data_IF_472127950291
#
_entry.id   IF_472127950291
#
_cell.length_a   1.000
_cell.length_b   1.000
_cell.length_c   1.000
_cell.angle_alpha   90.00
_cell.angle_beta   90.00
_cell.angle_gamma   90.00
#
_symmetry.space_group_name_H-M   'P 1'
#
loop_
_entity.id
_entity.type
_entity.pdbx_description
1 polymer ?
#
# COMPACT_ATOMS: atom_id res chain seq x y z
N UNK A 1 -31.59 51.65 21.58
CA UNK A 1 -30.80 51.37 21.88
C UNK A 1 -30.43 49.77 21.58
N UNK A 2 -30.14 49.28 20.51
CA UNK A 2 -29.73 47.74 20.05
C UNK A 2 -30.81 46.77 20.00
N UNK A 3 -31.38 46.44 18.71
CA UNK A 3 -30.61 46.03 17.36
C UNK A 3 -30.17 44.68 17.50
N UNK A 4 -30.96 43.57 17.20
CA UNK A 4 -30.71 42.78 15.87
C UNK A 4 -31.52 41.19 15.36
N UNK A 5 -32.65 41.49 14.50
CA UNK A 5 -33.09 40.61 13.86
C UNK A 5 -32.17 39.27 13.76
N UNK A 6 -32.32 38.18 13.48
CA UNK A 6 -32.23 36.80 13.44
C UNK A 6 -33.15 36.15 12.29
N UNK A 7 -32.90 36.74 10.88
CA UNK A 7 -33.29 36.07 9.88
C UNK A 7 -32.77 34.69 10.01
N UNK A 8 -33.71 33.77 10.16
CA UNK A 8 -33.52 32.45 9.66
C UNK A 8 -33.74 32.22 8.30
N UNK A 9 -32.44 31.66 8.01
CA UNK A 9 -32.06 30.95 6.32
C UNK A 9 -32.50 29.38 7.28
N UNK A 10 -33.12 28.50 6.14
CA UNK A 10 -33.61 27.48 5.85
C UNK A 10 -32.51 27.02 4.81
N UNK A 11 -31.62 26.00 4.69
CA UNK A 11 -30.46 25.53 4.15
C UNK A 11 -32.20 23.86 3.47
N UNK A 12 -32.37 23.63 2.52
CA UNK A 12 -32.52 22.70 1.94
C UNK A 12 -31.40 21.56 1.69
N UNK A 13 -31.70 20.44 1.96
CA UNK A 13 -31.13 19.12 1.90
C UNK A 13 -29.71 18.64 2.82
N UNK A 14 -30.07 18.18 4.15
CA UNK A 14 -29.20 17.74 5.60
C UNK A 14 -28.74 16.10 4.74
N UNK A 15 -27.46 16.63 3.99
CA UNK A 15 -26.83 14.96 4.01
C UNK A 15 -25.52 15.62 4.98
N UNK A 16 -24.82 14.61 5.91
CA UNK A 16 -24.06 15.66 6.80
C UNK A 16 -22.73 14.81 5.54
N UNK A 17 -21.37 15.14 6.35
CA UNK A 17 -20.29 14.86 5.48
C UNK A 17 -19.86 13.16 5.92
N UNK A 18 -20.42 12.88 6.69
CA UNK A 18 -20.63 11.31 7.39
C UNK A 18 -21.04 10.38 5.79
N UNK A 19 -22.12 10.75 5.12
CA UNK A 19 -22.82 9.74 4.11
C UNK A 19 -22.07 9.95 2.85
N UNK A 20 -21.19 10.64 2.60
CA UNK A 20 -20.45 10.57 1.06
C UNK A 20 -19.08 9.59 1.20
N UNK A 21 -18.48 9.89 2.51
CA UNK A 21 -17.38 8.68 2.71
C UNK A 21 -18.10 7.38 2.59
N UNK A 22 -19.23 7.19 2.58
CA UNK A 22 -20.02 5.64 3.10
C UNK A 22 -20.07 5.50 1.38
N UNK A 23 -20.20 6.35 0.46
CA UNK A 23 -20.31 5.67 -0.79
C UNK A 23 -19.25 5.26 -1.42
N UNK A 24 -18.04 5.98 -1.45
CA UNK A 24 -16.68 5.35 -2.08
C UNK A 24 -16.53 4.29 -0.84
N UNK A 25 -16.35 4.31 0.18
CA UNK A 25 -16.14 3.07 1.35
C UNK A 25 -17.26 1.97 0.79
N UNK A 26 -18.51 2.03 0.70
CA UNK A 26 -18.96 0.79 -0.22
C UNK A 26 -18.63 0.65 -1.31
N UNK A 27 -18.52 1.12 -2.15
CA UNK A 27 -18.06 0.79 -3.59
C UNK A 27 -16.43 0.26 -3.80
N UNK A 28 -15.93 0.85 -2.42
CA UNK A 28 -14.05 -0.21 -2.53
C UNK A 28 -14.47 -1.29 -1.53
N UNK A 29 -15.66 -1.49 -0.91
CA UNK A 29 -16.20 -2.36 0.13
C UNK A 29 -16.88 -3.44 -1.04
N UNK A 30 -18.13 -3.72 -2.18
CA UNK A 30 -18.35 -4.29 -3.16
C UNK A 30 -17.14 -5.00 -3.97
N UNK A 31 -15.95 -3.18 -4.32
CA UNK A 31 -14.92 -4.22 -4.70
C UNK A 31 -14.19 -5.28 -4.06
N UNK A 32 -13.54 -4.82 -2.57
CA UNK A 32 -13.19 -5.70 -1.66
C UNK A 32 -14.07 -7.15 -1.33
N UNK A 33 -15.70 -6.98 -1.37
CA UNK A 33 -16.12 -8.51 -1.30
C UNK A 33 -15.91 -9.43 -2.72
N UNK A 34 -15.88 -8.95 -3.76
CA UNK A 34 -15.69 -9.57 -5.09
C UNK A 34 -14.17 -9.95 -5.26
N UNK A 35 -12.87 -9.28 -4.95
CA UNK A 35 -11.53 -9.38 -4.41
C UNK A 35 -11.40 -10.30 -3.91
N UNK A 36 -12.10 -10.48 -2.48
CA UNK A 36 -12.17 -11.63 -1.54
C UNK A 36 -12.27 -12.88 -2.25
N UNK A 37 -13.56 -12.94 -3.04
CA UNK A 37 -14.13 -14.21 -4.04
C UNK A 37 -13.35 -14.89 -5.27
N UNK A 38 -12.03 -13.73 -5.32
CA UNK A 38 -11.29 -14.11 -6.66
C UNK A 38 -9.95 -14.13 -6.62
N UNK A 39 -9.38 -14.14 -4.98
CA UNK A 39 -8.16 -14.47 -5.13
C UNK A 39 -8.06 -15.99 -4.45
N UNK A 40 -8.96 -17.28 -5.50
CA UNK A 40 -8.85 -18.31 -5.37
C UNK A 40 -7.52 -19.22 -6.29
N UNK A 41 -7.19 -18.36 -7.17
CA UNK A 41 -5.97 -18.47 -8.32
C UNK A 41 -4.79 -18.67 -7.83
N UNK A 42 -3.93 -19.61 -7.98
CA UNK A 42 -2.66 -20.04 -7.68
C UNK A 42 -2.09 -19.04 -9.21
N UNK A 43 -1.15 -18.42 -9.10
CA UNK A 43 -0.66 -17.38 -9.99
C UNK A 43 0.29 -18.79 -10.87
N UNK A 44 -0.11 -18.22 -12.57
CA UNK A 44 0.26 -18.81 -13.28
C UNK A 44 1.89 -19.26 -13.24
N UNK A 45 1.85 -20.95 -13.80
CA UNK A 45 3.21 -21.27 -13.95
C UNK A 45 4.38 -20.94 -14.93
N UNK A 46 5.41 -20.97 -14.21
CA UNK A 46 6.34 -19.94 -15.01
C UNK A 46 6.79 -21.22 -16.27
N UNK A 47 6.68 -20.53 -17.04
CA UNK A 47 7.17 -21.14 -18.43
C UNK A 47 8.38 -21.06 -18.37
N UNK A 48 8.88 -21.46 -17.94
CA UNK A 48 10.89 -21.98 -18.16
C UNK A 48 11.16 -23.08 -17.84
N UNK A 49 11.74 -23.68 -18.80
CA UNK A 49 12.20 -25.02 -19.31
C UNK A 49 13.30 -24.56 -18.91
N UNK A 50 13.99 -24.49 -17.69
CA UNK A 50 15.77 -24.86 -17.31
C UNK A 50 16.00 -26.02 -16.30
N UNK A 51 16.74 -27.32 -17.72
CA UNK A 51 16.71 -28.67 -17.43
C UNK A 51 17.54 -28.97 -15.74
N UNK A 52 17.05 -29.93 -15.46
CA UNK A 52 18.11 -30.68 -14.84
C UNK A 52 18.50 -31.04 -13.03
N UNK A 53 17.67 -29.73 -12.30
CA UNK A 53 17.49 -30.19 -10.84
C UNK A 53 15.60 -30.67 -10.50
N UNK A 54 15.00 -31.28 -9.78
CA UNK A 54 14.16 -31.52 -9.51
C UNK A 54 13.64 -30.34 -9.10
N UNK A 55 12.63 -29.03 -9.59
CA UNK A 55 12.08 -27.81 -9.66
C UNK A 55 11.89 -27.94 -7.94
N UNK A 56 12.82 -26.96 -7.02
CA UNK A 56 12.68 -27.00 -5.97
C UNK A 56 11.17 -25.37 -5.38
N UNK A 57 10.40 -25.74 -4.81
CA UNK A 57 10.21 -24.00 -4.80
C UNK A 57 9.85 -24.00 -3.08
N UNK A 58 9.48 -22.33 -2.86
CA UNK A 58 9.79 -21.87 -1.80
C UNK A 58 8.14 -21.85 -1.45
N UNK A 59 8.03 -21.78 0.39
CA UNK A 59 7.30 -21.63 0.97
C UNK A 59 7.33 -20.61 1.97
N UNK A 60 6.44 -20.21 2.60
CA UNK A 60 6.03 -19.57 3.81
C UNK A 60 5.20 -20.32 4.49
N UNK A 61 5.31 -20.55 5.85
CA UNK A 61 4.90 -21.32 6.73
C UNK A 61 4.59 -20.55 7.70
N UNK A 62 3.62 -20.94 8.87
CA UNK A 62 3.58 -20.60 10.27
C UNK A 62 3.12 -21.34 10.71
N UNK A 63 3.29 -21.78 11.87
CA UNK A 63 2.41 -22.66 12.73
C UNK A 63 2.08 -22.81 13.91
N UNK A 64 1.35 -23.03 14.91
CA UNK A 64 1.45 -22.55 16.48
C UNK A 64 1.86 -23.97 17.12
N UNK A 65 3.04 -23.66 17.96
CA UNK A 65 3.44 -25.59 18.79
C UNK A 65 3.16 -25.02 20.31
N UNK A 66 3.01 -26.48 20.82
CA UNK A 66 3.28 -26.14 22.36
C UNK A 66 4.69 -25.32 22.93
N UNK A 67 4.97 -24.77 23.50
CA UNK A 67 5.97 -24.45 24.57
C UNK A 67 6.50 -25.23 25.04
N UNK A 68 7.02 -26.06 24.66
CA UNK A 68 7.81 -27.06 25.44
C UNK A 68 8.97 -27.96 24.98
N UNK A 69 10.10 -28.69 25.49
CA UNK A 69 10.98 -29.18 24.76
C UNK A 69 10.53 -30.23 23.79
N UNK A 70 11.09 -30.21 22.37
CA UNK A 70 10.83 -31.00 21.50
C UNK A 70 9.70 -31.03 20.81
N UNK A 71 8.90 -30.09 20.87
CA UNK A 71 7.79 -29.57 20.58
C UNK A 71 8.29 -29.41 18.36
N UNK A 72 9.42 -28.60 18.51
CA UNK A 72 10.11 -27.79 17.31
C UNK A 72 10.87 -28.84 17.02
N UNK A 73 11.70 -29.48 17.08
CA UNK A 73 12.57 -30.72 17.09
C UNK A 73 11.28 -31.80 16.17
N UNK A 74 10.17 -32.41 17.09
CA UNK A 74 8.96 -33.16 16.01
C UNK A 74 8.73 -32.19 14.77
N UNK A 75 8.62 -30.81 14.44
CA UNK A 75 7.90 -30.42 13.30
C UNK A 75 9.28 -30.34 11.95
N UNK A 76 10.46 -30.59 12.57
CA UNK A 76 11.90 -30.20 12.00
C UNK A 76 12.21 -31.52 11.67
N UNK A 77 11.81 -32.52 12.30
CA UNK A 77 11.61 -34.18 11.80
C UNK A 77 10.78 -34.49 10.56
N UNK A 78 9.73 -33.83 10.75
CA UNK A 78 8.45 -34.38 10.24
C UNK A 78 8.60 -33.41 8.90
N UNK A 79 9.78 -31.70 8.49
CA UNK A 79 9.65 -31.64 7.14
C UNK A 79 10.92 -32.49 6.92
N UNK A 80 11.78 -32.72 7.12
CA UNK A 80 13.09 -33.37 7.07
C UNK A 80 13.05 -34.83 6.46
N UNK A 81 11.40 -35.87 7.09
CA UNK A 81 11.41 -37.03 6.07
C UNK A 81 10.37 -36.48 4.77
N UNK A 82 10.22 -35.40 4.15
CA UNK A 82 9.45 -34.93 3.31
C UNK A 82 10.50 -33.80 2.17
N UNK A 83 11.76 -34.18 2.91
CA UNK A 83 12.76 -33.27 2.06
C UNK A 83 12.49 -31.68 1.96
N UNK A 84 12.05 -31.39 3.40
CA UNK A 84 11.87 -30.33 3.01
C UNK A 84 13.12 -29.46 3.49
N UNK A 85 14.04 -28.39 3.12
CA UNK A 85 14.85 -27.34 4.13
C UNK A 85 14.64 -26.17 4.69
N UNK A 86 14.96 -26.02 5.69
CA UNK A 86 14.64 -24.62 6.94
C UNK A 86 15.58 -23.64 6.50
N UNK A 87 15.11 -22.76 5.65
CA UNK A 87 16.04 -22.04 5.15
C UNK A 87 16.41 -20.31 6.26
N UNK A 88 15.14 -20.23 7.02
CA UNK A 88 14.85 -19.49 8.13
C UNK A 88 14.16 -20.05 9.13
N UNK A 89 14.20 -19.74 10.58
CA UNK A 89 13.21 -20.19 11.29
C UNK A 89 13.12 -18.44 12.03
N UNK A 90 12.12 -18.22 12.80
CA UNK A 90 11.62 -16.86 13.61
C UNK A 90 10.56 -17.68 14.63
N UNK A 91 10.68 -17.85 15.75
CA UNK A 91 10.10 -18.09 17.19
C UNK A 91 9.55 -17.03 17.28
N UNK A 92 8.19 -16.88 17.81
CA UNK A 92 6.91 -15.73 18.60
C UNK A 92 6.70 -16.60 20.06
N UNK A 93 7.34 -16.24 20.57
CA UNK A 93 6.10 -16.38 21.94
C UNK A 93 5.35 -15.97 22.30
N UNK A 94 3.85 -17.16 22.52
CA UNK A 94 2.46 -16.36 23.23
C UNK A 94 2.51 -16.65 24.70
N UNK A 95 0.99 -16.17 25.28
CA UNK A 95 0.95 -16.52 26.39
C UNK A 95 0.42 -18.38 26.47
N UNK A 96 -0.11 -18.78 25.69
CA UNK A 96 -0.07 -20.32 25.47
C UNK A 96 0.47 -20.93 24.08
N UNK A 97 1.87 -21.20 24.19
CA UNK A 97 2.09 -21.86 23.11
C UNK A 97 3.59 -21.10 22.52
N UNK A 98 3.93 -20.98 21.08
CA UNK A 98 4.97 -20.49 20.51
C UNK A 98 4.50 -20.18 18.64
N UNK A 99 4.05 -19.30 17.91
CA UNK A 99 4.13 -19.44 17.20
C UNK A 99 5.44 -19.61 16.08
N UNK A 100 5.87 -20.57 15.27
CA UNK A 100 7.04 -20.72 14.38
C UNK A 100 6.57 -20.28 13.19
N UNK A 101 7.57 -19.29 12.78
CA UNK A 101 7.56 -18.96 11.24
C UNK A 101 8.77 -19.70 10.25
N UNK A 102 8.43 -20.10 9.30
CA UNK A 102 9.20 -20.83 8.60
C UNK A 102 10.04 -20.44 7.24
N UNK A 103 10.89 -19.89 6.63
CA UNK A 103 11.06 -19.98 5.14
C UNK A 103 11.53 -21.45 4.65
N UNK A 104 11.21 -21.57 3.91
CA UNK A 104 11.52 -23.27 3.24
C UNK A 104 11.13 -23.44 1.96
N UNK A 105 12.40 -24.77 1.77
CA UNK A 105 12.66 -25.00 0.21
C UNK A 105 12.07 -26.28 0.33
N UNK A 106 10.85 -26.74 -0.54
CA UNK A 106 10.52 -27.97 -0.74
C UNK A 106 10.35 -28.38 -2.11
N UNK A 107 10.31 -29.92 -2.01
CA UNK A 107 9.86 -30.42 -3.69
C UNK A 107 9.01 -29.72 -4.39
N UNK A 108 9.41 -29.65 -5.89
CA UNK A 108 7.84 -29.42 -6.56
C UNK A 108 6.81 -29.98 -7.06
N UNK A 109 6.97 -30.85 -6.11
CA UNK A 109 5.50 -32.57 -6.37
C UNK A 109 5.00 -31.98 -4.71
N UNK A 110 5.65 -31.70 -4.26
CA UNK A 110 5.11 -31.19 -2.57
C UNK A 110 3.73 -30.23 -2.63
N UNK A 111 2.18 -30.46 -2.19
CA UNK A 111 1.30 -29.49 -2.24
C UNK A 111 1.74 -28.83 -0.97
N UNK A 112 1.09 -27.83 -0.93
CA UNK A 112 0.80 -27.24 0.17
C UNK A 112 -0.23 -28.01 1.66
N UNK A 113 -1.01 -28.90 0.86
CA UNK A 113 -1.90 -29.35 2.36
C UNK A 113 -0.96 -30.95 2.43
N UNK A 114 0.20 -31.45 1.71
CA UNK A 114 0.88 -32.05 1.85
C UNK A 114 2.05 -31.77 3.45
N UNK A 115 2.38 -30.42 3.28
CA UNK A 115 3.43 -30.09 3.98
C UNK A 115 2.57 -29.51 5.28
N UNK A 116 1.14 -28.83 5.38
CA UNK A 116 0.30 -28.52 6.56
C UNK A 116 -0.10 -29.95 7.09
N UNK A 117 -0.21 -30.81 6.30
CA UNK A 117 -0.80 -32.19 6.76
C UNK A 117 0.17 -33.02 7.83
N UNK A 118 1.73 -33.07 7.26
CA UNK A 118 3.12 -33.14 8.18
C UNK A 118 3.10 -32.39 9.12
N UNK A 119 3.02 -31.12 9.18
CA UNK A 119 2.87 -30.15 9.90
C UNK A 119 1.87 -30.35 11.38
N UNK A 120 0.35 -30.76 10.98
CA UNK A 120 0.14 -30.95 12.22
C UNK A 120 -0.14 -32.25 12.60
N UNK A 121 0.51 -33.70 11.97
CA UNK A 121 0.60 -34.64 12.32
C UNK A 121 1.40 -34.60 13.41
N UNK A 122 2.95 -33.46 13.23
CA UNK A 122 4.00 -33.30 13.97
C UNK A 122 3.36 -31.86 15.18
N UNK A 123 2.52 -32.03 15.62
CA UNK A 123 1.51 -30.87 16.71
C UNK A 123 1.60 -29.38 16.68
N UNK A 124 1.95 -28.86 15.49
CA UNK A 124 1.95 -27.99 14.74
C UNK A 124 0.14 -27.40 14.29
N UNK A 125 -0.37 -26.43 14.69
CA UNK A 125 -1.60 -26.36 15.13
C UNK A 125 -1.95 -24.84 14.51
N UNK A 126 -2.92 -24.38 13.38
CA UNK A 126 -3.41 -23.18 13.06
C UNK A 126 -2.32 -22.84 12.21
N UNK A 127 -1.78 -23.79 11.04
CA UNK A 127 -0.52 -23.92 10.15
C UNK A 127 -1.40 -22.64 8.68
N UNK A 128 -0.18 -21.96 8.79
CA UNK A 128 -0.81 -21.05 7.26
C UNK A 128 0.09 -21.57 6.61
N UNK A 129 0.43 -21.34 5.24
CA UNK A 129 1.12 -22.15 4.35
C UNK A 129 0.87 -21.30 2.97
N UNK A 130 1.91 -20.46 2.67
CA UNK A 130 2.02 -19.75 1.11
C UNK A 130 3.04 -19.75 0.25
N UNK A 131 3.27 -19.82 -1.07
CA UNK A 131 4.18 -19.38 -2.02
C UNK A 131 5.07 -17.96 -1.41
N UNK A 132 6.95 -18.86 -1.32
CA UNK A 132 7.30 -17.65 -1.02
C UNK A 132 8.46 -17.26 -2.22
N UNK A 133 8.84 -15.65 -2.40
CA UNK A 133 9.17 -15.51 -3.70
C UNK A 133 11.00 -15.37 -2.86
N UNK A 134 11.72 -14.69 -4.05
CA UNK A 134 13.52 -14.65 -3.80
C UNK A 134 13.48 -13.38 -2.62
N UNK A 135 12.74 -12.59 -2.50
CA UNK A 135 12.58 -11.55 -1.59
C UNK A 135 13.04 -11.99 -0.16
N UNK A 136 12.26 -12.50 -0.21
CA UNK A 136 11.92 -13.61 1.44
C UNK A 136 12.93 -13.88 1.50
N UNK A 137 14.16 -14.71 0.80
CA UNK A 137 15.19 -15.23 1.17
C UNK A 137 16.06 -14.01 1.62
N UNK A 138 15.96 -13.13 2.33
CA UNK A 138 16.27 -12.12 2.89
C UNK A 138 16.22 -12.15 4.29
N UNK A 139 17.63 -11.98 5.32
CA UNK A 139 17.51 -12.47 6.89
C UNK A 139 16.91 -10.98 7.15
N UNK A 140 16.11 -11.13 8.29
CA UNK A 140 15.12 -10.35 9.09
C UNK A 140 15.43 -9.20 9.61
N UNK A 141 17.14 -9.11 9.96
CA UNK A 141 17.59 -7.66 10.38
C UNK A 141 17.99 -7.00 9.15
N UNK A 142 18.84 -7.77 8.14
CA UNK A 142 18.65 -6.89 6.75
C UNK A 142 18.09 -6.44 6.70
N UNK A 143 16.56 -7.01 6.12
CA UNK A 143 15.10 -6.80 5.81
C UNK A 143 14.65 -5.42 6.74
N UNK A 144 14.44 -5.26 8.03
CA UNK A 144 14.04 -4.07 9.14
C UNK A 144 15.32 -3.33 8.57
N UNK A 145 16.95 -3.38 8.76
CA UNK A 145 17.29 -2.19 8.42
C UNK A 145 17.38 -1.33 6.91
N UNK A 146 16.78 -2.12 5.64
CA UNK A 146 16.11 -1.52 4.42
C UNK A 146 14.87 -0.91 4.87
N UNK A 147 13.93 -1.30 5.41
CA UNK A 147 13.12 -0.62 5.70
C UNK A 147 12.92 0.40 6.38
N UNK A 148 13.61 0.12 7.53
CA UNK A 148 14.33 1.77 8.23
C UNK A 148 14.88 2.59 7.66
N UNK A 149 15.54 2.13 6.66
CA UNK A 149 16.08 3.26 5.58
C UNK A 149 15.42 3.66 4.75
N UNK A 150 14.00 2.96 4.26
CA UNK A 150 13.46 3.45 3.08
C UNK A 150 12.64 4.62 3.72
N UNK A 151 11.91 4.24 5.15
CA UNK A 151 11.08 5.02 5.55
C UNK A 151 11.90 6.49 6.32
N UNK A 152 13.44 6.26 6.25
CA UNK A 152 14.31 7.67 6.51
C UNK A 152 14.33 8.40 5.58
N UNK A 153 14.21 8.01 4.47
CA UNK A 153 14.24 8.57 3.16
C UNK A 153 12.77 9.65 2.53
N UNK A 154 11.80 8.72 3.07
CA UNK A 154 10.60 9.29 2.72
C UNK A 154 9.05 8.93 3.49
N UNK A 155 8.78 9.71 4.22
CA UNK A 155 7.76 9.66 4.82
C UNK A 155 6.40 9.13 4.62
N UNK A 156 6.21 8.86 3.27
CA UNK A 156 5.07 7.88 2.23
C UNK A 156 5.70 6.53 2.70
N UNK A 157 6.78 6.21 2.73
CA UNK A 157 7.46 4.91 2.84
C UNK A 157 6.57 4.19 4.32
N UNK A 158 6.18 5.09 4.84
CA UNK A 158 5.89 4.03 6.50
C UNK A 158 4.63 3.06 5.91
N UNK A 159 3.88 3.42 5.54
CA UNK A 159 2.84 2.23 5.86
C UNK A 159 3.06 1.04 4.78
N UNK A 160 4.07 1.52 3.48
CA UNK A 160 4.73 0.00 2.78
C UNK A 160 5.46 -0.96 3.37
N UNK A 161 5.95 0.02 4.23
CA UNK A 161 7.24 -0.67 4.96
C UNK A 161 6.33 -1.24 6.39
N UNK A 162 5.67 -1.06 6.85
CA UNK A 162 4.40 -1.97 7.95
C UNK A 162 3.84 -3.00 7.00
N UNK A 163 3.55 -2.82 5.75
CA UNK A 163 3.11 -4.03 5.15
C UNK A 163 4.20 -4.74 4.88
N UNK A 164 4.59 -4.32 4.57
CA UNK A 164 6.52 -5.12 3.99
C UNK A 164 6.96 -6.18 5.31
N UNK A 165 6.81 -5.09 6.59
CA UNK A 165 6.98 -5.83 8.09
C UNK A 165 6.03 -7.12 8.64
N UNK A 166 4.90 -6.90 7.92
CA UNK A 166 3.68 -7.59 8.49
C UNK A 166 3.19 -8.66 7.67
N UNK A 167 3.52 -8.70 6.84
CA UNK A 167 3.18 -9.12 5.50
C UNK A 167 2.11 -9.05 4.70
N UNK A 168 0.99 -10.13 3.64
CA UNK A 168 -0.61 -9.50 3.63
C UNK A 168 -1.48 -8.94 4.74
N UNK A 169 -1.25 -7.37 4.81
CA UNK A 169 -2.07 -6.65 5.56
C UNK A 169 -2.70 -5.57 4.77
N UNK A 170 -4.04 -4.60 4.95
CA UNK A 170 -4.46 -4.44 4.48
C UNK A 170 -4.25 -3.21 5.22
N UNK A 171 -3.37 -1.35 5.10
CA UNK A 171 -3.35 -0.64 6.08
C UNK A 171 -4.05 0.65 5.94
N UNK A 172 -5.26 1.24 7.03
CA UNK A 172 -5.40 2.88 6.40
C UNK A 172 -5.23 3.34 7.29
N UNK A 173 -4.53 4.55 7.02
CA UNK A 173 -4.60 6.04 7.87
C UNK A 173 -5.88 6.57 7.90
N UNK A 174 -6.25 6.65 8.83
CA UNK A 174 -7.18 8.00 9.76
C UNK A 174 -6.69 9.21 10.20
N UNK A 175 -7.28 10.45 9.70
CA UNK A 175 -6.28 11.63 10.18
C UNK A 175 -7.04 12.05 11.76
N UNK A 176 -6.24 12.64 12.15
CA UNK A 176 -6.53 13.15 13.74
C UNK A 176 -7.65 14.06 13.24
N UNK A 177 -8.48 14.06 14.76
CA UNK A 177 -10.06 14.94 14.73
C UNK A 177 -10.58 14.29 15.04
N UNK A 178 -10.99 12.93 14.99
CA UNK A 178 -12.27 11.76 15.57
C UNK A 178 -11.95 11.40 16.81
N UNK A 179 -12.19 12.48 17.84
CA UNK A 179 -12.08 12.16 18.98
C UNK A 179 -12.59 10.67 19.68
N UNK A 180 -13.30 10.27 18.82
CA UNK A 180 -14.02 8.87 18.91
C UNK A 180 -12.78 7.35 18.37
N UNK A 181 -12.17 8.09 17.66
CA UNK A 181 -11.39 6.93 17.03
C UNK A 181 -10.04 6.49 17.77
N UNK A 182 -9.83 8.06 18.76
CA UNK A 182 -8.60 7.71 19.74
C UNK A 182 -9.16 7.48 21.31
N UNK A 183 -10.53 7.34 21.50
CA UNK A 183 -10.67 7.04 22.62
C UNK A 183 -10.56 5.46 22.90
N UNK A 184 -10.37 4.96 23.69
CA UNK A 184 -9.70 3.43 24.10
C UNK A 184 -8.31 3.09 23.93
N UNK A 185 -7.60 4.03 22.73
CA UNK A 185 -6.32 3.63 22.04
C UNK A 185 -5.41 3.98 23.52
N UNK A 186 -4.76 2.67 23.36
CA UNK A 186 -3.55 3.43 24.75
C UNK A 186 -2.56 4.10 23.93
N UNK A 187 -1.31 5.04 24.85
CA UNK A 187 -0.31 5.76 24.44
C UNK A 187 0.66 5.06 22.91
N UNK A 188 0.46 3.73 23.62
CA UNK A 188 1.49 2.74 22.74
C UNK A 188 0.98 1.84 21.45
N UNK A 189 -1.07 2.38 21.05
CA UNK A 189 -1.23 1.39 20.88
C UNK A 189 -2.27 0.32 21.07
N UNK A 190 -2.64 -0.49 20.43
CA UNK A 190 -4.11 -1.99 20.99
C UNK A 190 -3.69 -3.29 20.06
N UNK A 191 -3.54 -3.95 20.29
CA UNK A 191 -4.68 -5.06 19.49
C UNK A 191 -5.89 -5.40 20.15
N UNK A 192 -6.79 -6.01 19.02
CA UNK A 192 -8.24 -5.71 19.52
C UNK A 192 -8.46 -7.49 19.91
N UNK A 193 -9.74 -7.87 20.19
CA UNK A 193 -9.99 -8.96 21.31
C UNK A 193 -9.53 -10.51 20.34
N UNK A 194 -9.75 -9.99 18.96
CA UNK A 194 -9.73 -10.95 17.79
C UNK A 194 -7.84 -11.30 17.56
N UNK A 195 -6.89 -10.40 17.99
CA UNK A 195 -6.03 -10.42 17.84
C UNK A 195 -5.68 -9.83 15.89
N UNK A 196 -6.52 -9.62 15.00
CA UNK A 196 -6.59 -9.28 13.88
C UNK A 196 -6.35 -8.06 13.10
N UNK A 197 -6.83 -7.42 14.03
CA UNK A 197 -6.60 -5.87 13.75
C UNK A 197 -5.61 -5.00 14.85
N UNK A 198 -4.75 -3.92 13.87
CA UNK A 198 -3.67 -3.84 15.06
C UNK A 198 -3.89 -2.00 15.22
N UNK A 199 -3.99 -1.85 16.36
CA UNK A 199 -4.02 0.02 15.97
C UNK A 199 -3.04 0.50 16.71
N UNK A 200 -1.92 1.79 15.80
CA UNK A 200 -0.59 2.06 16.25
C UNK A 200 -1.68 3.84 15.88
N UNK A 201 -1.10 4.76 16.80
CA UNK A 201 -1.10 5.66 16.51
C UNK A 201 0.16 6.65 15.68
N UNK A 202 -0.88 7.22 14.83
CA UNK A 202 -0.42 8.24 14.16
C UNK A 202 1.16 9.17 14.26
N UNK A 203 2.10 9.57 14.13
CA UNK A 203 2.69 10.67 14.38
C UNK A 203 2.39 12.00 14.31
N UNK A 204 1.25 12.46 13.25
CA UNK A 204 0.55 13.21 13.11
C UNK A 204 -0.90 13.85 13.80
N UNK A 205 -0.91 12.66 15.02
CA UNK A 205 -2.05 12.50 16.27
C UNK A 205 -3.70 11.82 15.26
N UNK A 206 -2.56 11.20 14.17
CA UNK A 206 -4.07 10.23 13.67
C UNK A 206 -4.18 8.60 14.15
N UNK A 207 -4.62 7.85 13.42
CA UNK A 207 -4.48 6.18 13.95
C UNK A 207 -4.25 5.64 12.71
N UNK A 208 -3.22 4.60 12.79
CA UNK A 208 -2.54 3.55 11.46
C UNK A 208 -3.68 2.38 12.33
N UNK A 209 -4.73 1.72 11.38
CA UNK A 209 -4.94 0.99 11.38
C UNK A 209 -4.21 -0.24 10.42
N UNK A 210 -3.85 -1.05 10.93
CA UNK A 210 -3.17 -2.72 9.77
C UNK A 210 -4.31 -3.97 10.23
N UNK A 211 -4.65 -4.42 9.48
CA UNK A 211 -6.27 -5.29 9.29
C UNK A 211 -4.98 -6.68 8.89
N UNK A 212 -5.46 -7.49 9.24
CA UNK A 212 -5.34 -9.40 8.75
C UNK A 212 -5.99 -10.12 8.99
N UNK A 213 -7.18 -10.37 7.95
CA UNK A 213 -8.84 -10.88 8.68
C UNK A 213 -8.31 -12.63 8.95
N UNK A 214 -7.18 -13.29 8.34
CA UNK A 214 -6.55 -14.78 8.12
C UNK A 214 -5.86 -15.31 8.85
N UNK A 215 -4.73 -14.26 9.69
CA UNK A 215 -4.01 -14.82 10.45
C UNK A 215 -4.19 -13.43 11.62
N UNK A 216 -3.68 -14.16 13.40
CA UNK A 216 -3.76 -13.36 14.17
C UNK A 216 -2.22 -12.36 13.97
N UNK A 217 -2.41 -11.26 14.81
CA UNK A 217 -0.31 -11.08 15.09
C UNK A 217 -0.28 -10.96 16.36
N UNK A 218 0.94 -11.45 16.16
CA UNK A 218 2.13 -11.65 17.46
C UNK A 218 2.37 -10.33 18.23
N UNK A 219 2.40 -10.75 19.32
CA UNK A 219 2.75 -9.08 20.05
C UNK A 219 4.48 -8.81 19.76
N UNK A 220 5.59 -9.65 19.10
CA UNK A 220 6.56 -9.82 18.74
C UNK A 220 6.26 -8.59 17.14
N UNK A 221 5.15 -8.93 16.38
CA UNK A 221 4.77 -8.11 15.30
C UNK A 221 4.32 -6.65 15.77
N UNK A 222 3.51 -6.86 16.88
CA UNK A 222 3.33 -5.52 17.58
C UNK A 222 4.26 -4.71 17.67
N UNK A 223 5.14 -5.32 18.33
CA UNK A 223 6.65 -4.14 18.51
C UNK A 223 7.31 -4.39 17.98
N UNK A 224 7.51 -4.61 16.77
CA UNK A 224 8.01 -4.43 15.79
C UNK A 224 7.49 -3.24 14.63
N UNK A 225 6.19 -3.22 14.92
CA UNK A 225 5.43 -2.41 14.50
C UNK A 225 5.43 -1.03 15.06
N UNK A 226 5.18 -0.78 16.30
CA UNK A 226 5.55 -0.13 17.52
C UNK A 226 6.60 0.73 16.48
N UNK A 227 7.83 -0.05 16.99
CA UNK A 227 9.26 0.54 16.65
C UNK A 227 9.05 1.17 15.41
N UNK A 228 8.80 0.53 14.34
CA UNK A 228 8.86 1.67 13.11
C UNK A 228 7.78 2.76 12.99
N UNK A 229 6.83 2.72 13.74
CA UNK A 229 6.23 3.99 14.13
C UNK A 229 7.05 5.27 14.62
N UNK A 230 7.30 4.17 15.97
CA UNK A 230 8.31 5.48 16.71
C UNK A 230 10.00 6.02 15.76
N UNK A 231 10.12 5.32 15.09
CA UNK A 231 11.25 5.39 14.34
C UNK A 231 10.88 6.77 13.85
N UNK A 232 10.02 6.65 12.61
CA UNK A 232 9.60 7.26 12.15
C UNK A 232 8.86 8.83 12.45
N UNK A 233 8.10 8.55 13.80
CA UNK A 233 7.73 9.86 14.24
C UNK A 233 9.20 11.08 14.77
N UNK A 234 9.96 10.42 15.41
CA UNK A 234 11.52 10.95 15.65
C UNK A 234 12.47 11.79 14.31
N UNK A 235 11.99 10.69 13.40
CA UNK A 235 12.67 11.76 12.18
C UNK A 235 11.78 12.77 11.38
N UNK A 236 10.41 12.63 11.92
CA UNK A 236 9.45 13.67 11.80
C UNK A 236 9.25 13.76 9.70
N UNK A 237 8.20 14.60 9.30
CA UNK A 237 7.75 14.54 7.86
C UNK A 237 9.26 15.25 7.30
N UNK A 238 9.32 13.95 6.34
CA UNK A 238 10.41 13.88 5.43
C UNK A 238 9.77 13.58 3.71
N UNK A 239 10.45 14.51 2.49
CA UNK A 239 9.51 14.22 1.30
C UNK A 239 10.76 14.53 0.70
N UNK A 240 11.70 13.25 -0.57
CA UNK A 240 12.64 13.60 -1.38
C UNK A 240 12.27 14.82 -2.16
N UNK A 241 13.24 15.61 -2.28
CA UNK A 241 13.55 16.93 -3.31
C UNK A 241 14.08 16.55 -4.30
N UNK A 242 13.95 15.60 -5.27
CA UNK A 242 13.69 15.84 -6.45
C UNK A 242 13.13 16.52 -7.58
N UNK A 243 13.77 16.99 -8.24
CA UNK A 243 13.04 17.88 -9.94
C UNK A 243 13.24 17.13 -11.28
N UNK A 244 12.61 17.07 -12.03
CA UNK A 244 12.73 16.86 -13.28
C UNK A 244 13.04 17.93 -14.46
N UNK A 245 13.05 18.32 -15.28
CA UNK A 245 12.87 19.58 -16.13
C UNK A 245 12.83 18.69 -17.40
N UNK A 246 11.43 18.83 -17.73
CA UNK A 246 10.96 18.59 -19.23
C UNK A 246 10.20 19.72 -19.83
N UNK A 247 10.70 19.54 -21.14
CA UNK A 247 10.45 19.94 -22.38
C UNK A 247 9.09 19.27 -22.96
N UNK A 248 7.93 19.94 -23.00
CA UNK A 248 7.23 19.27 -23.92
C UNK A 248 6.60 19.25 -25.20
N UNK A 249 6.23 18.64 -26.11
CA UNK A 249 6.01 18.38 -27.43
C UNK A 249 5.52 19.39 -27.85
N UNK A 250 4.62 19.89 -27.12
CA UNK A 250 4.73 21.54 -27.76
C UNK A 250 4.33 22.74 -26.89
N UNK A 251 5.41 23.22 -26.48
CA UNK A 251 5.22 24.47 -25.03
C UNK A 251 6.09 24.29 -24.35
N UNK A 252 6.79 25.72 -23.07
CA UNK A 252 7.24 25.79 -22.56
C UNK A 252 7.69 24.64 -21.76
N UNK A 253 9.00 24.58 -21.24
CA UNK A 253 9.79 23.68 -20.46
C UNK A 253 8.26 23.30 -18.67
N UNK A 254 8.61 22.50 -18.69
CA UNK A 254 7.97 22.88 -17.00
C UNK A 254 8.47 21.53 -15.86
N UNK A 255 8.94 22.34 -15.27
CA UNK A 255 9.18 21.23 -13.87
C UNK A 255 8.41 19.94 -13.27
N UNK A 256 8.52 18.89 -13.19
CA UNK A 256 7.68 17.87 -12.63
C UNK A 256 9.11 17.88 -11.25
N UNK A 257 8.27 17.43 -9.86
CA UNK A 257 9.06 17.85 -8.70
C UNK A 257 7.83 16.88 -7.77
N UNK A 258 8.28 15.95 -6.22
CA UNK A 258 7.18 15.68 -5.05
C UNK A 258 6.76 17.18 -4.44
N UNK A 259 5.95 17.12 -4.23
CA UNK A 259 5.05 18.43 -2.99
C UNK A 259 4.40 17.78 -2.34
N UNK A 260 4.22 18.63 -1.15
CA UNK A 260 3.71 18.14 0.30
C UNK A 260 3.09 19.65 0.79
N UNK A 261 2.70 19.26 1.98
CA UNK A 261 2.17 20.35 2.60
C UNK A 261 2.56 21.74 2.81
N UNK A 262 3.44 21.99 2.42
CA UNK A 262 4.45 23.49 1.94
C UNK A 262 3.65 24.10 0.59
N UNK A 263 3.13 22.55 -0.31
CA UNK A 263 2.65 23.55 -1.56
C UNK A 263 1.01 23.65 -1.38
N UNK A 264 0.35 23.68 -0.24
CA UNK A 264 -0.83 24.00 -0.16
C UNK A 264 -1.77 25.05 -0.72
N UNK A 265 -0.93 26.14 -0.19
CA UNK A 265 -1.00 27.23 -0.91
C UNK A 265 -1.18 27.43 -2.24
N UNK A 266 -0.25 26.92 -3.34
CA UNK A 266 0.14 26.82 -4.82
C UNK A 266 -0.87 25.85 -5.06
N UNK A 267 -1.23 24.90 -4.65
CA UNK A 267 -2.30 24.54 -5.03
C UNK A 267 -3.65 24.91 -4.78
N UNK A 268 -4.08 25.78 -3.53
CA UNK A 268 -5.38 26.16 -3.43
C UNK A 268 -5.50 27.31 -4.83
N UNK A 269 -4.45 27.98 -5.07
CA UNK A 269 -4.19 28.69 -6.25
C UNK A 269 -4.54 28.60 -7.64
N UNK A 270 -3.93 26.88 -7.58
CA UNK A 270 -4.12 26.12 -9.36
C UNK A 270 -5.71 25.65 -9.17
N UNK A 271 -6.45 25.29 -7.75
CA UNK A 271 -8.11 24.91 -8.10
C UNK A 271 -8.51 26.12 -8.08
N UNK A 272 -8.38 27.63 -7.74
CA UNK A 272 -8.88 28.45 -7.99
C UNK A 272 -9.18 28.60 -9.67
N UNK A 273 -7.90 28.59 -10.28
CA UNK A 273 -8.16 28.49 -11.87
C UNK A 273 -9.08 27.76 -12.63
N UNK A 274 -8.55 26.60 -12.03
CA UNK A 274 -9.49 25.31 -12.82
C UNK A 274 -11.25 25.43 -13.11
N UNK A 275 -11.65 24.89 -14.18
CA UNK A 275 -12.71 25.27 -14.21
C UNK A 275 -13.95 24.22 -13.14
N UNK A 276 -14.61 24.35 -13.32
CA UNK A 276 -16.01 23.69 -12.53
C UNK A 276 -16.01 22.47 -13.26
N UNK A 277 -15.87 22.03 -14.32
CA UNK A 277 -16.00 21.27 -15.14
C UNK A 277 -14.53 20.52 -14.98
N UNK A 278 -13.75 20.97 -14.84
CA UNK A 278 -12.22 20.39 -14.68
C UNK A 278 -12.39 19.72 -12.88
N UNK A 279 -12.78 20.31 -12.04
CA UNK A 279 -12.70 19.91 -10.72
C UNK A 279 -13.83 18.44 -10.49
N UNK A 280 -14.67 18.85 -11.33
CA UNK A 280 -15.72 17.75 -11.36
C UNK A 280 -15.68 16.02 -11.54
N UNK A 281 -14.64 16.59 -12.61
CA UNK A 281 -14.17 15.15 -12.77
C UNK A 281 -13.41 14.88 -11.89
N UNK A 282 -12.45 15.50 -11.13
CA UNK A 282 -11.12 15.17 -10.41
C UNK A 282 -12.02 14.52 -8.65
N UNK A 283 -13.07 15.72 -8.31
CA UNK A 283 -13.37 14.92 -7.24
C UNK A 283 -15.04 14.95 -7.43
N UNK A 284 -15.38 13.57 -7.30
CA UNK A 284 -16.69 12.97 -7.52
C UNK A 284 -17.96 13.22 -6.37
N UNK A 285 -17.71 14.65 -5.82
CA UNK A 285 -18.36 14.78 -4.24
C UNK A 285 -18.97 16.82 -4.29
N UNK A 286 -18.99 17.00 -3.53
CA UNK A 286 -19.40 18.11 -3.51
C UNK A 286 -18.28 19.28 -3.51
N UNK A 287 -17.96 20.28 -4.27
CA UNK A 287 -17.02 20.99 -5.01
C UNK A 287 -16.73 22.29 -3.76
N UNK A 288 -17.40 22.47 -3.10
CA UNK A 288 -16.61 23.59 -1.75
C UNK A 288 -16.33 22.49 -1.05
N UNK A 289 -16.02 21.44 -0.75
CA UNK A 289 -14.61 20.59 0.13
C UNK A 289 -13.53 20.19 -0.55
N UNK A 290 -13.48 20.78 -2.00
CA UNK A 290 -12.01 20.17 -2.60
C UNK A 290 -10.81 21.03 -1.95
N UNK A 291 -10.64 22.07 -1.17
CA UNK A 291 -9.38 22.74 -0.89
C UNK A 291 -9.17 21.41 0.51
N UNK A 292 -10.26 21.70 1.00
CA UNK A 292 -10.53 20.41 2.44
C UNK A 292 -9.51 19.72 2.35
N UNK A 293 -10.10 18.66 0.53
CA UNK A 293 -8.81 17.44 0.59
C UNK A 293 -7.53 17.33 0.31
N UNK A 294 -7.12 18.89 -0.02
CA UNK A 294 -6.24 18.98 -0.20
C UNK A 294 -4.83 19.05 1.02
N UNK A 295 -5.46 18.99 2.12
CA UNK A 295 -4.60 18.61 3.49
C UNK A 295 -4.08 16.96 3.47
N UNK A 296 -4.91 16.51 2.94
CA UNK A 296 -5.01 14.85 2.90
C UNK A 296 -3.82 14.84 2.13
N UNK A 297 -4.73 14.70 0.27
CA UNK A 297 -3.70 14.97 -0.78
C UNK A 297 -2.09 15.42 -0.35
N UNK A 298 -1.74 16.17 -0.02
CA UNK A 298 -0.22 16.78 0.28
C UNK A 298 0.53 16.28 1.30
N UNK A 299 -0.02 15.41 2.42
CA UNK A 299 0.31 14.61 3.36
C UNK A 299 1.25 13.64 2.80
N UNK A 300 2.33 13.52 2.98
CA UNK A 300 3.07 11.88 2.97
C UNK A 300 2.27 10.86 3.45
N UNK A 301 2.17 10.63 4.73
CA UNK A 301 1.35 10.00 5.25
C UNK A 301 0.37 9.02 4.36
N UNK A 302 -0.89 9.84 3.20
CA UNK A 302 -1.45 8.91 2.14
C UNK A 302 -1.23 8.61 1.15
N UNK A 303 -0.33 8.78 0.84
CA UNK A 303 0.75 8.62 -0.48
C UNK A 303 1.89 9.49 -0.98
N UNK A 304 1.87 9.71 -1.99
CA UNK A 304 2.76 10.73 -2.83
C UNK A 304 2.24 11.64 -3.69
N UNK A 305 2.70 12.90 -3.53
CA UNK A 305 2.48 13.65 -5.15
C UNK A 305 3.19 14.26 -5.36
N UNK A 306 2.81 14.80 -6.87
CA UNK A 306 3.81 15.05 -7.94
C UNK A 306 3.25 16.48 -8.17
N UNK A 307 3.92 17.91 -8.21
CA UNK A 307 3.32 18.99 -8.59
C UNK A 307 4.05 18.90 -9.81
N UNK A 308 3.43 19.72 -11.29
CA UNK A 308 3.93 20.39 -12.15
C UNK A 308 3.67 21.90 -11.91
N UNK A 309 5.47 22.38 -12.38
CA UNK A 309 5.23 23.63 -12.65
C UNK A 309 5.95 24.03 -14.04
N UNK A 310 4.98 25.50 -13.79
CA UNK A 310 6.18 26.37 -15.08
C UNK A 310 7.24 26.89 -14.79
N UNK A 311 8.19 27.41 -15.76
CA UNK A 311 9.61 28.01 -15.67
C UNK A 311 9.42 29.04 -14.52
N UNK A 312 7.94 29.93 -14.27
CA UNK A 312 7.66 30.86 -13.45
C UNK A 312 7.23 30.38 -11.86
N UNK A 313 7.43 28.80 -11.74
CA UNK A 313 7.24 28.75 -10.75
C UNK A 313 5.94 28.55 -10.10
N UNK A 314 4.78 28.32 -11.10
CA UNK A 314 3.41 28.58 -10.97
C UNK A 314 3.24 26.88 -11.57
N UNK A 315 1.92 26.53 -10.44
CA UNK A 315 1.66 24.64 -10.04
C UNK A 315 0.29 24.94 -11.23
N UNK A 316 0.85 23.82 -12.08
CA UNK A 316 -0.48 23.74 -13.18
C UNK A 316 -0.86 22.68 -13.10
N UNK A 317 -0.05 21.64 -12.52
CA UNK A 317 -0.88 20.15 -12.20
C UNK A 317 -0.36 19.88 -11.42
N UNK A 318 -1.38 18.74 -10.81
CA UNK A 318 -1.14 17.45 -9.18
C UNK A 318 -1.40 16.04 -10.28
N UNK A 319 -0.59 15.14 -9.75
CA UNK A 319 -0.99 14.14 -9.47
C UNK A 319 -0.41 13.16 -8.40
N UNK A 320 -1.32 12.59 -7.58
CA UNK A 320 -1.52 11.90 -6.14
C UNK A 320 -1.47 10.09 -6.23
N UNK A 321 -0.45 9.51 -5.53
CA UNK A 321 -0.39 8.27 -5.34
C UNK A 321 -0.99 8.10 -4.19
N UNK A 322 -2.02 7.13 -4.07
CA UNK A 322 -2.65 7.67 -2.55
C UNK A 322 -2.58 5.98 -2.00
N UNK A 323 -2.59 5.46 -0.60
CA UNK A 323 -2.68 4.41 -0.14
C UNK A 323 -3.68 3.88 0.21
N UNK A 324 -4.66 2.91 -0.22
CA UNK A 324 -6.20 2.39 -0.16
C UNK A 324 -6.36 0.97 0.64
N UNK A 325 -5.68 0.75 1.71
CA UNK A 325 -5.43 -0.41 2.13
C UNK A 325 -4.35 -1.79 2.02
N UNK A 326 -5.20 -2.32 0.82
CA UNK A 326 -4.02 -2.85 -0.04
C UNK A 326 -3.63 -2.58 -1.30
N UNK A 327 -4.47 -1.44 -2.04
CA UNK A 327 -4.39 -0.84 -3.04
C UNK A 327 -4.14 0.58 -3.20
N UNK A 328 -3.92 0.90 -4.60
CA UNK A 328 -3.28 1.83 -4.51
C UNK A 328 -3.91 2.66 -5.79
N UNK A 329 -4.47 4.01 -5.21
CA UNK A 329 -4.90 5.01 -6.05
C UNK A 329 -4.34 5.84 -6.80
N UNK A 330 -4.73 6.15 -8.34
CA UNK A 330 -4.30 7.72 -8.64
C UNK A 330 -5.43 8.09 -9.05
N UNK A 331 -5.06 9.87 -8.92
CA UNK A 331 -5.73 10.87 -9.16
C UNK A 331 -5.00 11.94 -9.49
N UNK A 332 -5.27 12.78 -10.90
CA UNK A 332 -4.94 13.87 -11.57
C UNK A 332 -5.37 14.75 -11.45
N UNK A 333 -5.32 16.35 -11.39
CA UNK A 333 -5.56 17.40 -11.51
C UNK A 333 -4.66 18.22 -12.79
N UNK A 334 -5.08 19.10 -13.78
CA UNK A 334 -4.57 19.53 -14.36
C UNK A 334 -5.18 20.66 -15.56
N UNK A 335 -4.66 22.09 -15.10
CA UNK A 335 -5.05 23.54 -14.74
C UNK A 335 -5.71 23.62 -16.77
N UNK A 336 -6.93 23.98 -17.14
CA UNK A 336 -7.51 23.67 -17.97
C UNK A 336 -6.74 24.42 -19.39
N UNK A 337 -6.03 25.21 -19.26
CA UNK A 337 -4.77 25.75 -20.20
C UNK A 337 -3.80 24.56 -20.62
N UNK A 338 -4.19 23.80 -19.87
CA UNK A 338 -2.04 23.22 -20.00
C UNK A 338 -2.69 21.59 -19.96
N UNK A 339 -3.89 21.13 -20.47
CA UNK A 339 -4.39 20.22 -20.46
C UNK A 339 -3.95 20.05 -21.85
N UNK A 340 -4.24 18.29 -22.73
CA UNK A 340 -3.96 18.46 -23.87
C UNK A 340 -2.45 18.43 -24.43
N UNK A 341 -1.53 18.56 -23.44
CA UNK A 341 -0.05 19.23 -23.67
C UNK A 341 0.88 17.88 -23.47
N UNK A 342 0.22 16.39 -22.43
CA UNK A 342 1.02 15.61 -22.60
C UNK A 342 0.81 15.27 -20.94
N UNK A 343 1.01 16.61 -20.13
CA UNK A 343 0.93 16.43 -18.57
C UNK A 343 0.58 15.83 -18.12
N UNK A 344 -0.92 15.26 -18.23
CA UNK A 344 -1.34 14.03 -17.40
C UNK A 344 -1.12 12.61 -17.64
N UNK A 345 -0.70 12.20 -18.95
CA UNK A 345 0.67 11.27 -19.16
C UNK A 345 1.68 11.03 -18.56
N UNK A 346 2.57 12.13 -18.50
CA UNK A 346 3.53 12.08 -18.27
C UNK A 346 3.60 12.25 -16.23
N UNK A 347 2.83 12.67 -15.52
CA UNK A 347 2.27 12.87 -14.25
C UNK A 347 1.81 11.01 -14.23
N UNK A 348 1.06 10.48 -14.60
CA UNK A 348 0.71 9.07 -14.33
C UNK A 348 2.12 7.89 -14.64
N UNK A 349 2.91 8.50 -15.70
CA UNK A 349 3.87 6.97 -16.02
C UNK A 349 4.44 7.08 -14.82
N UNK A 350 4.94 8.41 -14.23
CA UNK A 350 5.53 8.97 -13.29
C UNK A 350 5.10 8.56 -11.53
N UNK A 351 3.84 8.19 -11.34
CA UNK A 351 2.99 7.71 -10.64
C UNK A 351 3.32 6.19 -10.55
N UNK A 352 3.45 5.65 -12.00
CA UNK A 352 3.32 4.68 -12.20
C UNK A 352 4.51 3.71 -11.49
N UNK A 353 5.95 4.24 -12.13
CA UNK A 353 7.19 4.06 -11.63
C UNK A 353 7.12 3.86 -9.97
N UNK A 354 6.74 5.08 -9.14
CA UNK A 354 6.62 5.09 -8.07
C UNK A 354 5.71 3.92 -7.33
N UNK A 355 4.53 3.45 -7.84
CA UNK A 355 4.37 2.59 -7.33
C UNK A 355 5.00 1.33 -7.49
N UNK A 356 5.52 1.44 -8.62
CA UNK A 356 6.73 -0.07 -9.10
C UNK A 356 7.96 -0.03 -7.81
N UNK A 357 8.52 1.25 -7.54
CA UNK A 357 9.43 1.20 -6.55
C UNK A 357 8.69 1.20 -5.28
N UNK A 358 7.51 1.17 -5.02
CA UNK A 358 6.70 0.64 -3.48
C UNK A 358 6.57 -1.07 -3.74
N UNK A 359 6.59 -1.99 -4.60
CA UNK A 359 6.06 -3.17 -4.90
C UNK A 359 4.79 -3.06 -4.76
N UNK A 360 4.08 -2.33 -5.61
CA UNK A 360 2.75 -2.33 -5.72
C UNK A 360 2.51 -3.14 -6.91
N UNK A 361 1.53 -4.22 -6.97
CA UNK A 361 1.00 -5.10 -7.71
C UNK A 361 0.09 -4.49 -9.07
N UNK A 362 -0.65 -3.43 -8.44
CA UNK A 362 -2.25 -2.70 -9.24
C UNK A 362 -1.78 -1.13 -8.93
N UNK A 363 -1.94 -0.64 -9.82
CA UNK A 363 -2.73 0.92 -9.50
C UNK A 363 -4.28 1.39 -9.95
N UNK A 364 -4.83 1.94 -9.66
CA UNK A 364 -6.24 1.83 -10.27
C UNK A 364 -6.66 3.70 -10.41
N UNK A 365 -7.66 4.13 -11.09
CA UNK A 365 -8.36 5.59 -11.06
C UNK A 365 -9.69 5.32 -11.18
N UNK A 366 -10.52 5.84 -10.50
CA UNK A 366 -11.62 6.24 -10.13
C UNK A 366 -12.52 7.65 -11.09
N UNK A 367 -12.64 7.04 -12.02
CA UNK A 367 -12.50 8.68 -12.68
C UNK A 367 -14.83 8.05 -13.28
N UNK A 368 -14.88 9.46 -13.96
CA UNK A 368 -16.39 9.57 -14.47
C UNK A 368 -16.15 8.58 -16.08
N UNK A 369 -17.17 7.96 -16.99
CA UNK A 369 -17.48 7.21 -17.58
C UNK A 369 -17.25 7.79 -18.73
N UNK A 370 -17.67 9.09 -18.46
CA UNK A 370 -17.06 10.28 -19.76
C UNK A 370 -16.12 10.99 -19.93
N UNK A 371 -15.20 10.53 -19.07
CA UNK A 371 -14.09 11.58 -18.95
C UNK A 371 -12.73 10.56 -19.74
N UNK A 372 -13.03 10.94 -21.17
CA UNK A 372 -12.20 10.56 -22.06
C UNK A 372 -10.59 11.00 -22.03
N UNK A 373 -10.26 11.74 -21.63
CA UNK A 373 -8.66 12.10 -21.03
C UNK A 373 -8.07 11.32 -20.24
N UNK A 374 -8.84 11.01 -19.07
CA UNK A 374 -8.26 9.88 -18.37
C UNK A 374 -7.85 8.48 -18.66
N UNK A 375 -9.45 8.16 -19.40
CA UNK A 375 -9.19 6.48 -20.32
C UNK A 375 -7.88 6.76 -21.11
N UNK A 376 -7.66 8.19 -21.94
CA UNK A 376 -6.70 7.96 -23.37
C UNK A 376 -5.01 7.90 -22.26
N UNK A 377 -5.20 8.55 -20.88
CA UNK A 377 -3.79 8.72 -20.10
C UNK A 377 -3.66 7.12 -19.79
N UNK A 378 -4.55 6.57 -19.35
CA UNK A 378 -4.28 5.35 -18.57
C UNK A 378 -4.15 3.88 -19.60
N UNK A 379 -4.27 4.33 -21.30
CA UNK A 379 -4.28 3.60 -22.68
C UNK A 379 -2.84 3.49 -22.97
N UNK A 380 -2.69 5.05 -22.57
CA UNK A 380 -1.25 5.58 -23.38
C UNK A 380 -0.41 5.09 -22.08
N UNK A 381 -0.54 3.77 -20.86
CA UNK A 381 0.42 3.44 -20.34
C UNK A 381 1.28 2.12 -21.30
N UNK A 382 0.61 1.70 -22.02
CA UNK A 382 0.72 0.74 -22.59
C UNK A 382 0.65 -0.84 -21.48
N UNK A 383 -0.08 -0.66 -20.75
CA UNK A 383 -0.24 -1.71 -19.47
C UNK A 383 -1.10 -2.71 -19.35
N UNK A 384 -1.57 -3.92 -19.36
CA UNK A 384 -3.12 -4.39 -19.14
C UNK A 384 -3.63 -3.83 -18.11
N UNK A 385 -4.87 -3.73 -18.65
CA UNK A 385 -6.00 -2.48 -18.45
C UNK A 385 -7.52 -3.52 -17.56
N UNK A 386 -7.83 -3.41 -16.91
CA UNK A 386 -9.14 -3.77 -16.83
C UNK A 386 -9.93 -2.60 -16.31
N UNK A 387 -11.29 -2.48 -16.91
CA UNK A 387 -12.61 -1.41 -16.46
C UNK A 387 -13.35 -1.72 -15.94
N UNK A 388 -13.67 -1.40 -15.02
CA UNK A 388 -15.44 -1.64 -14.70
C UNK A 388 -16.44 -0.23 -14.12
N UNK A 389 -17.75 -0.75 -14.32
CA UNK A 389 -18.43 1.21 -14.68
C UNK A 389 -19.90 0.22 -14.00
N UNK A 390 -19.85 1.16 -13.18
CA UNK A 390 -20.95 0.93 -12.00
C UNK A 390 -21.61 2.87 -12.15
N UNK A 391 -23.23 3.30 -11.87
CA UNK A 391 -23.86 4.16 -12.10
C UNK A 391 -22.82 5.47 -12.67
N UNK A 392 -22.22 4.85 -14.12
CA UNK A 392 -21.53 6.27 -14.34
C UNK A 392 -20.38 6.76 -14.21
N UNK A 393 -19.68 5.77 -13.36
CA UNK A 393 -18.38 5.57 -12.83
C UNK A 393 -17.95 4.51 -13.58
N UNK A 394 -16.42 5.01 -13.68
CA UNK A 394 -15.48 4.18 -14.40
C UNK A 394 -14.33 3.74 -13.25
N UNK A 395 -13.92 2.60 -13.06
CA UNK A 395 -12.84 1.84 -12.93
C UNK A 395 -12.28 1.62 -13.62
N UNK A 396 -10.76 1.91 -13.40
CA UNK A 396 -9.78 1.14 -14.31
C UNK A 396 -8.64 0.83 -13.78
N UNK A 397 -8.24 -0.49 -14.03
CA UNK A 397 -6.80 -0.78 -13.20
C UNK A 397 -5.85 -1.29 -14.07
N UNK A 398 -4.89 -0.70 -13.80
CA UNK A 398 -3.82 -1.72 -14.41
C UNK A 398 -2.59 -2.23 -13.57
N UNK A 399 -2.53 -3.62 -13.98
CA UNK A 399 -1.72 -4.53 -13.70
C UNK A 399 0.07 -4.02 -13.63
N UNK A 400 0.59 -4.23 -13.10
CA UNK A 400 2.00 -3.45 -13.21
C UNK A 400 2.98 -4.75 -13.04
N UNK A 401 3.92 -4.92 -13.46
CA UNK A 401 5.09 -6.45 -13.46
C UNK A 401 5.65 -6.46 -12.65
N UNK A 402 6.21 -7.08 -11.90
CA UNK A 402 7.13 -6.49 -10.57
C UNK A 402 8.36 -5.98 -11.72
N UNK A 403 9.18 -5.33 -10.81
CA UNK A 403 10.25 -4.75 -11.60
C UNK A 403 11.34 -6.30 -11.10
N UNK A 404 12.48 -6.25 -12.20
CA UNK A 404 13.22 -7.55 -11.91
C UNK A 404 14.22 -6.97 -11.41
N UNK A 405 14.65 -7.14 -9.73
CA UNK A 405 15.86 -7.01 -8.99
C UNK A 405 16.98 -7.92 -9.76
N UNK A 406 17.76 -6.89 -9.96
CA UNK A 406 19.30 -7.77 -10.71
C UNK A 406 19.77 -8.64 -9.77
N UNK A 407 19.81 -9.80 -9.62
CA UNK A 407 20.23 -10.85 -8.89
C UNK A 407 21.84 -10.45 -7.94
N UNK A 408 22.37 -10.34 -7.03
CA UNK A 408 23.66 -10.19 -6.50
C UNK A 408 24.45 -11.32 -7.12
N UNK A 409 25.34 -11.39 -8.10
CA UNK A 409 25.69 -12.52 -8.86
C UNK A 409 26.65 -13.18 -8.02
N UNK A 410 26.29 -14.57 -8.45
CA UNK A 410 26.44 -16.11 -7.23
C UNK A 410 28.22 -15.64 -6.94
N UNK A 411 28.60 -15.43 -6.22
CA UNK A 411 30.05 -15.39 -5.48
C UNK A 411 30.59 -17.04 -6.21
N UNK A 412 31.62 -16.62 -7.31
CA UNK A 412 31.99 -17.96 -7.51
C UNK A 412 32.82 -18.45 -6.80
N UNK A 413 33.01 -19.98 -5.55
CA UNK A 413 33.85 -20.50 -5.08
C UNK A 413 35.17 -20.87 -6.19
N UNK A 414 35.45 -20.04 -6.92
CA UNK A 414 36.73 -20.94 -8.05
C UNK A 414 38.03 -20.15 -7.50
N UNK A 415 38.64 -21.19 -6.92
CA UNK A 415 40.07 -20.60 -6.57
C UNK A 415 40.65 -20.60 -4.99
N UNK A 416 41.36 -21.68 -4.40
CA UNK A 416 42.65 -21.58 -4.44
C UNK A 416 42.88 -22.93 -3.69
N UNK A 417 43.36 -23.99 -4.61
CA UNK A 417 45.04 -24.67 -4.42
C UNK A 417 45.24 -25.77 -2.77
#
# INVERSE_FOLDING_TARGET
MNRKTTAESTVPDGRTVRGWRRDIIELAALLRTWWAGRHGHAPPEPTGRDGGAAASVLWRMRTTVKDQPGSLASLCIALAERRIDILSLQTHPLARGTVDEFLLRAPGDLSAAEISGAVSRAGGQGTWIERADAHDLVDAPTRVLGLATRTALDAAELPLALRQLLGRCAIRSLPGGDSAALEGIPADGALEETDTVMRLRAPEGGVIIVERPYLPFTPTEFARARALVELDARLGPRVPHGQDVLTLPRGNAITVRRADARDLDAAKAMHERCSPRTLSLRYHGPMGDANRYLDHLLSPRYGRTLAVQTASGQVVGLGHLLWDGEETEIALLVEDEWQRRGIGGELLRRLVSMAREANCEHVYAVTQSSNTGMVAAMRGLGLPLDYQIEEGTLVITARLDPTPVASPRSYDHSGRD
#
